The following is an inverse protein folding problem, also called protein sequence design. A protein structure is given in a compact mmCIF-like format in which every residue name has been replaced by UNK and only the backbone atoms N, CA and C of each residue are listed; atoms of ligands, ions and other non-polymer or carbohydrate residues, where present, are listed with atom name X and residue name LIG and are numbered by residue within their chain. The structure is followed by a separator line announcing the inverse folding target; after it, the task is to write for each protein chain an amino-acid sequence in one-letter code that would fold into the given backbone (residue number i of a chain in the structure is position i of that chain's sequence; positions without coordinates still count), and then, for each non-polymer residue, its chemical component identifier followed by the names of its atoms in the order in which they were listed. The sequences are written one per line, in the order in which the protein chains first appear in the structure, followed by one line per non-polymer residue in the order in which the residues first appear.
data_IF_462943516625
#
_entry.id   IF_462943516625
#
_cell.length_a   1.000
_cell.length_b   1.000
_cell.length_c   1.000
_cell.angle_alpha   90.00
_cell.angle_beta   90.00
_cell.angle_gamma   90.00
#
_symmetry.space_group_name_H-M   'P 1'
#
loop_
_entity.id
_entity.type
_entity.pdbx_description
1 polymer ?
#
# COMPACT_ATOMS: atom_id res chain seq x y z
N UNK A 1 40.14 22.23 -49.47
CA UNK A 1 39.32 21.77 -50.94
C UNK A 1 37.79 21.32 -50.11
N UNK A 2 36.68 22.11 -50.51
CA UNK A 2 35.81 21.88 -49.78
C UNK A 2 34.56 21.10 -50.59
N UNK A 3 33.35 20.30 -50.26
CA UNK A 3 32.44 20.59 -50.49
C UNK A 3 31.76 19.37 -49.90
N UNK A 4 30.62 19.36 -48.55
CA UNK A 4 29.31 20.16 -48.69
C UNK A 4 28.54 19.42 -49.32
N UNK A 5 27.46 18.74 -48.90
CA UNK A 5 26.72 18.67 -50.03
C UNK A 5 25.26 18.07 -48.60
N UNK A 6 24.58 18.79 -48.01
CA UNK A 6 23.29 18.82 -47.56
C UNK A 6 22.22 18.64 -48.30
N UNK A 7 21.46 17.22 -48.33
CA UNK A 7 20.09 17.46 -49.34
C UNK A 7 18.96 17.87 -48.20
N UNK A 8 18.06 18.59 -48.64
CA UNK A 8 16.79 19.37 -47.72
C UNK A 8 15.67 18.33 -47.97
N UNK A 9 14.90 18.34 -47.36
CA UNK A 9 13.35 18.88 -47.38
C UNK A 9 12.33 17.90 -48.10
N UNK A 10 11.40 17.17 -47.76
CA UNK A 10 9.88 17.35 -47.69
C UNK A 10 9.06 16.66 -47.03
N UNK A 11 8.08 17.34 -46.22
CA UNK A 11 7.48 18.20 -45.83
C UNK A 11 5.98 17.81 -46.46
N UNK A 12 4.80 17.95 -45.67
CA UNK A 12 3.79 17.08 -45.25
C UNK A 12 2.86 17.65 -44.35
N UNK A 13 2.22 18.93 -44.59
CA UNK A 13 1.10 19.79 -44.33
C UNK A 13 0.04 19.26 -44.84
N UNK A 14 -1.26 18.69 -43.78
CA UNK A 14 -2.14 18.36 -44.57
C UNK A 14 -3.32 18.87 -43.23
N UNK A 15 -3.45 20.45 -43.58
CA UNK A 15 -4.60 20.91 -42.54
C UNK A 15 -6.22 20.84 -43.49
N UNK A 16 -6.64 19.74 -42.88
CA UNK A 16 -8.56 19.81 -43.25
C UNK A 16 -9.00 20.47 -42.33
N UNK A 17 -9.30 22.05 -42.75
CA UNK A 17 -10.45 22.54 -42.37
C UNK A 17 -11.97 22.20 -43.07
N UNK A 18 -13.07 21.85 -42.26
CA UNK A 18 -13.93 21.65 -42.73
C UNK A 18 -15.74 21.33 -41.94
N UNK A 19 -15.90 23.16 -41.57
CA UNK A 19 -17.01 23.50 -40.62
C UNK A 19 -18.22 23.12 -41.42
N UNK A 20 -19.44 23.37 -40.65
CA UNK A 20 -20.46 22.35 -40.00
C UNK A 20 -21.77 21.90 -40.63
N UNK A 21 -22.15 20.83 -40.87
CA UNK A 21 -23.74 20.79 -41.21
C UNK A 21 -24.38 20.61 -39.38
N UNK A 22 -25.78 21.40 -39.76
CA UNK A 22 -26.61 21.41 -38.71
C UNK A 22 -27.47 20.14 -38.60
N UNK A 23 -27.77 19.27 -37.53
CA UNK A 23 -28.76 18.56 -37.25
C UNK A 23 -29.43 18.37 -36.24
N UNK A 24 -30.35 19.34 -36.31
CA UNK A 24 -31.36 19.59 -35.01
C UNK A 24 -32.14 18.29 -34.68
N UNK A 25 -31.99 17.55 -34.18
CA UNK A 25 -32.91 16.31 -33.48
C UNK A 25 -33.02 16.39 -31.96
N UNK A 26 -34.35 17.74 -31.37
CA UNK A 26 -34.70 17.08 -30.49
C UNK A 26 -35.51 15.68 -30.27
N UNK A 27 -34.72 14.95 -28.85
CA UNK A 27 -35.63 14.27 -28.56
C UNK A 27 -35.62 14.53 -27.17
N UNK A 28 -36.96 14.76 -26.84
CA UNK A 28 -37.53 14.82 -25.12
C UNK A 28 -37.56 13.36 -24.54
N UNK A 29 -37.14 13.21 -23.98
CA UNK A 29 -37.75 12.26 -22.76
C UNK A 29 -36.94 12.30 -21.80
N UNK A 30 -37.29 13.08 -21.01
CA UNK A 30 -36.96 13.57 -19.23
C UNK A 30 -37.72 12.27 -18.39
N UNK A 31 -37.22 11.24 -18.33
CA UNK A 31 -38.34 10.32 -17.04
C UNK A 31 -37.15 10.65 -16.19
N UNK A 32 -37.61 11.95 -15.54
CA UNK A 32 -37.26 11.96 -13.97
C UNK A 32 -36.82 10.38 -13.27
N UNK A 33 -35.70 10.23 -12.82
CA UNK A 33 -35.12 9.56 -11.74
C UNK A 33 -34.99 10.27 -10.21
N UNK A 34 -36.07 10.30 -9.68
CA UNK A 34 -35.78 10.68 -8.60
C UNK A 34 -36.71 9.61 -7.33
N UNK A 35 -36.01 9.47 -6.11
CA UNK A 35 -36.20 8.26 -5.28
C UNK A 35 -35.37 7.66 -4.78
N UNK A 36 -33.95 7.74 -4.18
CA UNK A 36 -33.59 5.97 -3.19
C UNK A 36 -32.10 6.31 -2.82
N UNK A 37 -32.23 7.26 -2.10
CA UNK A 37 -31.17 7.27 -0.72
C UNK A 37 -31.49 6.09 0.22
N UNK A 38 -31.06 4.87 0.06
CA UNK A 38 -31.26 3.96 0.78
C UNK A 38 -30.57 3.57 2.09
N UNK A 39 -30.88 4.43 3.70
CA UNK A 39 -30.13 3.81 4.38
C UNK A 39 -30.40 2.67 4.90
N UNK A 40 -28.68 2.35 5.06
CA UNK A 40 -28.74 1.00 5.13
C UNK A 40 -28.30 0.82 6.94
N UNK A 41 -29.27 1.15 7.64
CA UNK A 41 -29.49 0.39 8.96
C UNK A 41 -31.10 0.68 9.35
N UNK A 42 -31.39 -0.41 10.12
CA UNK A 42 -32.26 -1.17 10.92
C UNK A 42 -33.93 -1.76 9.91
N UNK A 43 -32.60 -3.53 9.87
CA UNK A 43 -34.10 -4.62 10.28
C UNK A 43 -33.09 -5.57 11.12
N UNK A 44 -33.18 -5.97 11.94
CA UNK A 44 -33.19 -7.17 12.72
C UNK A 44 -34.75 -7.35 12.80
N UNK A 45 -34.56 -8.08 11.96
CA UNK A 45 -36.31 -9.28 12.20
C UNK A 45 -35.70 -10.31 13.14
N UNK A 46 -36.96 -10.67 13.83
CA UNK A 46 -37.10 -11.54 15.06
C UNK A 46 -36.45 -12.76 14.35
N UNK A 47 -35.85 -13.81 15.03
CA UNK A 47 -36.17 -15.00 14.47
C UNK A 47 -36.47 -15.68 15.72
N UNK A 48 -37.77 -16.65 15.11
CA UNK A 48 -39.00 -16.47 15.70
C UNK A 48 -38.51 -18.15 16.45
N UNK A 49 -39.63 -18.53 17.04
CA UNK A 49 -39.05 -19.59 18.55
C UNK A 49 -38.80 -20.85 17.86
N UNK A 50 -37.67 -21.24 18.57
CA UNK A 50 -37.15 -22.58 18.65
C UNK A 50 -37.13 -23.21 20.04
N UNK A 51 -37.94 -24.07 19.89
CA UNK A 51 -38.84 -24.80 21.54
C UNK A 51 -37.58 -25.39 22.23
N UNK A 52 -37.59 -24.65 23.79
CA UNK A 52 -36.99 -25.01 24.95
C UNK A 52 -37.52 -26.53 25.09
N UNK A 53 -36.04 -27.37 25.03
CA UNK A 53 -35.94 -28.64 25.51
C UNK A 53 -35.36 -28.77 26.74
N UNK A 54 -36.33 -29.18 27.75
CA UNK A 54 -35.43 -29.44 28.82
C UNK A 54 -33.97 -29.93 28.95
N UNK A 55 -32.97 -29.08 29.66
CA UNK A 55 -31.77 -29.89 29.49
C UNK A 55 -31.90 -29.89 31.72
N UNK A 56 -31.80 -30.82 32.22
CA UNK A 56 -31.92 -31.19 33.43
C UNK A 56 -30.62 -30.69 34.12
N UNK A 57 -30.89 -29.45 35.27
CA UNK A 57 -30.08 -28.72 35.77
C UNK A 57 -29.87 -30.09 37.12
N UNK A 58 -28.61 -29.98 37.18
CA UNK A 58 -27.88 -30.90 38.44
C UNK A 58 -26.35 -30.89 38.60
N UNK A 59 -25.92 -29.98 38.73
CA UNK A 59 -24.54 -29.87 39.06
C UNK A 59 -23.88 -28.84 40.02
N UNK A 60 -24.07 -28.80 41.19
CA UNK A 60 -23.41 -28.47 42.32
C UNK A 60 -22.03 -27.99 42.46
N UNK A 61 -21.59 -27.27 42.21
CA UNK A 61 -20.19 -26.82 41.71
C UNK A 61 -20.24 -25.80 43.14
N UNK A 62 -19.59 -26.37 44.22
CA UNK A 62 -19.20 -25.60 45.30
C UNK A 62 -18.38 -24.49 44.83
N UNK A 63 -18.03 -23.60 44.93
CA UNK A 63 -17.50 -21.96 44.76
C UNK A 63 -16.26 -22.14 45.82
N UNK A 64 -15.06 -22.69 45.75
CA UNK A 64 -13.95 -22.20 46.37
C UNK A 64 -13.56 -21.17 46.45
N UNK A 65 -13.66 -20.02 46.73
CA UNK A 65 -13.19 -18.37 46.65
C UNK A 65 -11.60 -18.97 47.62
N UNK A 66 -10.83 -19.31 47.77
CA UNK A 66 -9.94 -19.30 49.04
C UNK A 66 -8.80 -19.31 47.67
N UNK A 67 -7.92 -18.34 47.99
CA UNK A 67 -6.34 -18.39 47.40
C UNK A 67 -5.96 -17.41 46.17
N UNK A 68 -6.23 -16.40 45.81
CA UNK A 68 -5.34 -15.61 45.09
C UNK A 68 -5.25 -14.25 46.06
N UNK A 69 -4.41 -14.04 46.95
CA UNK A 69 -3.81 -12.98 47.82
C UNK A 69 -2.45 -13.15 47.97
N UNK A 70 -1.48 -13.01 47.34
CA UNK A 70 0.26 -12.79 47.79
C UNK A 70 0.66 -13.32 46.06
N UNK A 71 0.96 -12.45 45.65
CA UNK A 71 2.17 -12.00 44.57
C UNK A 71 2.68 -10.31 43.93
N UNK A 72 2.50 -10.00 45.33
CA UNK A 72 3.33 -8.39 45.04
C UNK A 72 4.44 -9.25 45.70
N UNK A 73 6.15 -9.31 44.75
CA UNK A 73 7.32 -9.33 44.84
C UNK A 73 7.79 -8.75 44.10
N UNK A 74 8.32 -7.50 44.42
CA UNK A 74 10.06 -6.43 43.87
C UNK A 74 10.44 -7.73 42.91
N UNK A 75 10.40 -7.49 41.72
CA UNK A 75 11.76 -7.54 40.98
C UNK A 75 12.71 -6.08 41.42
N UNK A 76 13.41 -6.46 42.56
CA UNK A 76 14.27 -5.48 42.37
C UNK A 76 15.47 -5.64 41.26
N UNK A 77 16.43 -4.65 40.57
CA UNK A 77 17.32 -4.02 40.20
C UNK A 77 18.26 -5.44 39.56
N UNK A 78 18.08 -5.89 38.71
CA UNK A 78 19.21 -6.49 37.68
C UNK A 78 19.96 -5.30 36.80
N UNK A 79 21.28 -4.54 37.29
CA UNK A 79 22.78 -4.00 37.32
C UNK A 79 23.28 -5.27 36.26
N UNK A 80 22.77 -4.53 34.85
CA UNK A 80 24.01 -5.83 34.26
C UNK A 80 24.73 -4.59 32.88
N UNK A 81 25.29 -3.93 33.72
CA UNK A 81 26.46 -3.78 32.72
C UNK A 81 27.61 -4.66 32.19
N UNK A 82 26.69 -5.14 30.84
CA UNK A 82 27.39 -5.96 29.64
C UNK A 82 27.27 -4.84 28.59
N UNK A 83 28.25 -4.30 28.15
CA UNK A 83 28.31 -3.32 26.97
C UNK A 83 28.02 -4.58 25.55
N UNK A 84 26.49 -4.59 25.41
CA UNK A 84 26.56 -5.26 24.10
C UNK A 84 26.70 -4.46 23.06
N UNK A 85 27.31 -4.84 22.19
CA UNK A 85 27.70 -4.76 20.51
C UNK A 85 26.70 -4.38 20.30
N UNK A 86 26.51 -3.51 19.78
CA UNK A 86 25.11 -2.92 19.06
C UNK A 86 24.84 -3.81 17.63
N UNK A 87 24.56 -5.13 17.47
CA UNK A 87 24.07 -4.96 16.21
C UNK A 87 22.96 -4.10 16.21
N UNK A 88 23.61 -3.27 14.78
CA UNK A 88 22.90 -2.25 14.33
C UNK A 88 21.50 -3.16 13.53
N UNK A 89 20.71 -3.46 13.35
CA UNK A 89 19.89 -3.64 12.67
C UNK A 89 20.24 -3.16 11.08
N UNK A 90 20.65 -4.03 10.39
CA UNK A 90 21.43 -4.09 9.19
C UNK A 90 20.30 -3.20 8.22
N UNK A 91 20.59 -1.90 8.11
CA UNK A 91 19.43 -1.52 7.38
C UNK A 91 20.92 -1.39 6.31
N UNK A 92 20.38 -2.31 5.20
CA UNK A 92 21.57 -2.64 4.39
C UNK A 92 21.77 -0.65 3.56
N UNK A 93 22.99 -0.23 3.53
CA UNK A 93 23.27 0.80 3.21
C UNK A 93 23.50 1.04 1.63
N UNK A 94 22.13 1.17 0.80
CA UNK A 94 22.59 1.49 -0.32
C UNK A 94 23.45 1.77 -0.97
N UNK A 95 24.94 2.62 -0.32
CA UNK A 95 25.64 2.23 -1.30
C UNK A 95 26.78 2.02 -1.79
N UNK A 96 26.56 0.38 -1.20
CA UNK A 96 27.80 -0.26 -1.78
C UNK A 96 26.98 -1.48 -3.05
N UNK A 97 25.49 -0.96 -3.34
CA UNK A 97 24.98 -1.65 -4.59
C UNK A 97 25.21 -1.50 -5.72
N UNK A 98 26.55 -0.48 -6.13
CA UNK A 98 27.50 -0.26 -7.42
C UNK A 98 26.16 0.34 -8.41
N UNK A 99 25.20 0.76 -8.03
CA UNK A 99 24.05 1.08 -8.80
C UNK A 99 24.54 2.51 -9.60
N UNK A 100 25.43 2.85 -10.31
CA UNK A 100 25.47 3.44 -11.19
C UNK A 100 24.15 4.68 -12.08
N UNK A 101 23.18 3.66 -11.96
CA UNK A 101 22.39 4.00 -12.61
C UNK A 101 20.83 4.41 -11.67
N UNK A 102 20.98 4.40 -10.23
CA UNK A 102 20.21 4.37 -9.19
C UNK A 102 19.25 5.99 -9.25
N UNK A 103 20.22 6.48 -9.79
CA UNK A 103 19.62 8.06 -9.46
C UNK A 103 19.10 9.00 -10.58
N UNK A 104 19.20 7.78 -11.74
CA UNK A 104 18.64 8.43 -13.23
C UNK A 104 16.91 8.07 -12.53
N UNK A 105 16.76 6.97 -12.09
CA UNK A 105 15.93 6.25 -11.89
C UNK A 105 15.04 6.63 -10.66
N UNK A 106 15.35 7.29 -9.76
CA UNK A 106 15.11 8.09 -8.70
C UNK A 106 14.35 9.21 -9.22
N UNK A 107 15.40 9.92 -10.34
CA UNK A 107 14.87 11.15 -10.83
C UNK A 107 13.46 10.96 -11.44
N UNK A 108 13.19 9.75 -12.53
CA UNK A 108 11.80 9.23 -12.73
C UNK A 108 10.75 9.45 -12.14
N UNK A 109 11.14 8.69 -10.90
CA UNK A 109 9.68 8.94 -9.64
C UNK A 109 9.01 10.06 -9.21
N UNK A 110 10.35 11.12 -9.14
CA UNK A 110 9.99 12.32 -8.47
C UNK A 110 8.83 13.30 -9.79
N UNK A 111 8.69 12.62 -11.27
CA UNK A 111 7.86 13.08 -11.99
C UNK A 111 6.21 12.79 -11.93
N UNK A 112 6.55 11.14 -10.99
CA UNK A 112 4.69 11.32 -10.87
C UNK A 112 4.11 12.28 -9.22
N UNK A 113 3.20 12.74 -9.75
CA UNK A 113 2.84 13.86 -8.88
C UNK A 113 1.70 13.20 -8.09
N UNK A 114 2.47 12.17 -6.60
CA UNK A 114 2.25 11.46 -5.68
C UNK A 114 1.96 12.53 -4.38
N UNK A 115 2.42 13.52 -4.90
CA UNK A 115 2.76 15.01 -3.68
C UNK A 115 3.80 14.75 -2.70
N UNK A 116 3.46 15.55 -1.57
CA UNK A 116 4.88 15.53 -0.37
C UNK A 116 3.88 15.58 1.05
N UNK A 117 4.17 14.30 1.24
CA UNK A 117 3.33 13.58 2.67
C UNK A 117 4.81 13.37 3.48
N UNK A 118 5.49 13.68 4.89
CA UNK A 118 6.19 13.45 5.67
C UNK A 118 6.48 12.32 5.09
N UNK A 119 8.14 11.71 5.00
CA UNK A 119 8.67 10.56 4.88
C UNK A 119 8.54 9.49 5.72
N UNK A 120 7.52 8.55 6.11
CA UNK A 120 7.00 7.96 6.77
C UNK A 120 7.99 6.64 7.22
N UNK A 121 7.59 6.09 8.49
CA UNK A 121 8.15 4.79 8.40
C UNK A 121 6.97 3.96 7.89
N UNK A 122 6.54 2.63 7.29
CA UNK A 122 5.51 1.78 6.80
C UNK A 122 4.83 1.79 7.91
N UNK A 123 4.91 1.70 9.08
CA UNK A 123 4.69 1.48 10.33
C UNK A 123 3.91 2.66 11.40
N UNK A 124 4.42 3.82 10.62
CA UNK A 124 4.11 4.98 11.31
C UNK A 124 1.97 5.28 11.37
N UNK A 125 2.22 5.05 12.37
CA UNK A 125 0.78 5.69 12.98
C UNK A 125 -0.24 7.09 13.01
N UNK A 126 -1.48 7.26 12.26
CA UNK A 126 -1.78 9.06 12.44
C UNK A 126 -1.50 9.54 11.00
N UNK A 127 -0.30 9.38 10.53
CA UNK A 127 0.26 10.45 9.62
C UNK A 127 0.20 9.52 8.03
N UNK A 128 -0.09 10.20 6.79
CA UNK A 128 0.15 10.33 5.66
C UNK A 128 1.82 9.94 5.79
N UNK A 129 1.77 8.38 4.66
CA UNK A 129 3.09 7.94 4.28
C UNK A 129 3.12 7.96 2.77
N UNK A 130 4.33 8.87 2.68
CA UNK A 130 5.50 8.19 1.21
C UNK A 130 6.57 7.52 1.59
N UNK A 131 6.15 6.37 0.88
CA UNK A 131 6.80 5.27 0.90
C UNK A 131 8.17 4.88 -0.55
N UNK A 132 9.32 4.69 -0.38
CA UNK A 132 10.17 4.20 -1.76
C UNK A 132 10.71 2.77 -1.15
N UNK A 133 10.76 2.38 -2.26
CA UNK A 133 11.35 1.29 -2.29
C UNK A 133 12.23 1.00 -3.55
N UNK A 134 13.21 -0.10 -3.00
CA UNK A 134 14.15 -0.80 -4.31
C UNK A 134 13.76 -2.08 -4.70
N UNK A 135 13.62 -2.48 -5.94
CA UNK A 135 13.10 -4.10 -6.14
C UNK A 135 14.61 -5.06 -5.50
N UNK A 136 14.70 -6.05 -4.51
CA UNK A 136 15.61 -7.10 -3.88
C UNK A 136 15.72 -7.75 -4.96
N UNK A 137 15.19 -8.55 -5.87
CA UNK A 137 14.76 -9.02 -7.18
C UNK A 137 15.26 -8.68 -8.30
N UNK A 138 15.49 -7.38 -8.05
CA UNK A 138 14.96 -7.04 -9.60
C UNK A 138 15.35 -5.11 -9.56
N UNK A 139 16.91 -4.91 -9.76
CA UNK A 139 17.64 -4.05 -9.88
C UNK A 139 17.47 -2.76 -10.37
N UNK A 140 16.49 -3.08 -11.40
CA UNK A 140 15.68 -2.37 -12.45
C UNK A 140 14.58 -1.47 -11.36
N UNK A 141 13.72 -2.27 -10.50
CA UNK A 141 12.53 -1.56 -10.31
C UNK A 141 12.80 -0.63 -8.94
N UNK A 142 11.96 0.52 -8.99
CA UNK A 142 11.92 1.09 -8.21
C UNK A 142 10.35 1.32 -7.95
N UNK A 143 9.81 1.86 -6.79
CA UNK A 143 8.35 1.78 -6.18
C UNK A 143 7.99 2.78 -5.10
N UNK A 144 6.96 4.26 -5.64
CA UNK A 144 7.19 5.02 -4.43
C UNK A 144 5.52 4.62 -4.08
N UNK A 145 4.97 4.61 -3.04
CA UNK A 145 3.59 4.35 -2.72
C UNK A 145 3.04 5.58 -1.40
N UNK A 146 2.30 6.37 -2.22
CA UNK A 146 1.35 7.17 -0.94
C UNK A 146 0.04 6.64 -0.84
N UNK A 147 0.40 6.73 0.78
CA UNK A 147 -0.75 5.93 1.51
C UNK A 147 -1.15 7.12 2.30
N UNK A 148 -2.61 7.67 2.67
CA UNK A 148 -3.37 9.12 2.77
C UNK A 148 -3.77 8.25 4.92
N UNK A 149 -3.53 8.74 5.77
CA UNK A 149 -4.42 8.07 7.29
C UNK A 149 -5.75 8.84 6.83
N UNK A 150 -6.66 8.04 7.08
CA UNK A 150 -7.87 8.52 7.27
C UNK A 150 -8.54 8.73 8.66
N UNK A 151 -8.04 7.68 9.33
CA UNK A 151 -8.93 7.89 11.09
C UNK A 151 -8.13 6.67 11.36
N UNK A 152 -8.18 6.55 12.41
CA UNK A 152 -8.16 5.68 14.02
C UNK A 152 -8.67 4.18 13.59
N UNK A 153 -8.16 3.15 13.50
CA UNK A 153 -8.58 1.61 13.69
C UNK A 153 -9.06 1.32 14.86
N UNK A 154 -9.45 0.13 14.73
CA UNK A 154 -9.68 -0.95 16.47
C UNK A 154 -8.22 -1.00 16.65
N UNK A 155 -7.96 -1.20 17.92
CA UNK A 155 -6.22 -1.58 18.75
C UNK A 155 -5.41 -0.71 18.48
N UNK A 156 -4.20 -1.27 17.96
CA UNK A 156 -3.07 -0.44 17.41
C UNK A 156 -3.13 -0.75 15.62
N UNK A 157 -3.87 0.04 15.40
CA UNK A 157 -4.02 0.49 14.06
C UNK A 157 -4.75 1.35 13.64
N UNK A 158 -4.20 1.59 12.03
CA UNK A 158 -4.59 3.30 11.15
C UNK A 158 -5.64 2.59 9.87
N UNK A 159 -6.74 3.55 10.01
CA UNK A 159 -7.05 3.58 8.70
C UNK A 159 -6.40 4.31 7.23
N UNK A 160 -6.47 3.63 6.50
CA UNK A 160 -5.17 4.20 5.65
C UNK A 160 -6.34 3.91 4.03
N UNK A 161 -5.87 4.63 3.27
CA UNK A 161 -5.92 4.82 1.62
C UNK A 161 -4.90 4.73 0.47
N UNK A 162 -5.48 4.20 -0.05
CA UNK A 162 -3.82 4.05 -1.57
C UNK A 162 -4.21 5.32 -2.31
N UNK A 163 -3.23 6.54 -1.96
CA UNK A 163 -3.38 7.67 -2.93
C UNK A 163 -2.99 7.74 -3.85
N UNK A 164 -1.78 7.02 -4.17
CA UNK A 164 -1.16 6.52 -5.52
C UNK A 164 0.37 5.85 -5.65
N UNK A 165 0.37 5.24 -6.56
CA UNK A 165 1.62 4.62 -6.32
C UNK A 165 2.65 4.80 -7.90
N UNK A 166 3.58 4.95 -8.20
CA UNK A 166 5.09 5.14 -8.97
C UNK A 166 5.87 4.04 -8.99
N UNK A 167 6.13 3.41 -10.36
CA UNK A 167 6.81 2.47 -10.59
C UNK A 167 7.29 2.85 -11.99
N UNK A 168 8.23 2.23 -11.51
CA UNK A 168 9.69 2.49 -12.86
C UNK A 168 10.55 1.19 -12.41
N UNK A 169 10.57 0.75 -13.87
CA UNK A 169 10.98 -0.77 -14.20
C UNK A 169 11.84 -0.38 -15.40
N UNK A 170 12.45 -1.23 -15.77
CA UNK A 170 13.71 -1.13 -17.34
C UNK A 170 13.61 0.25 -17.94
N UNK A 171 13.65 1.28 -16.49
CA UNK A 171 13.84 2.71 -17.26
C UNK A 171 12.11 3.16 -17.80
N UNK A 172 11.14 2.56 -17.92
CA UNK A 172 9.93 3.17 -17.99
C UNK A 172 8.82 3.62 -17.01
N UNK A 173 8.80 4.60 -16.38
CA UNK A 173 7.36 5.26 -15.42
C UNK A 173 6.47 4.73 -16.04
N UNK A 174 5.67 4.23 -14.26
CA UNK A 174 4.46 3.80 -14.75
C UNK A 174 3.37 4.58 -13.39
N UNK A 175 2.34 5.42 -13.53
CA UNK A 175 1.98 6.57 -12.78
C UNK A 175 0.80 6.62 -12.44
N UNK A 176 -0.12 6.16 -11.30
CA UNK A 176 -1.66 6.01 -11.10
C UNK A 176 -1.65 6.72 -10.02
N UNK A 177 -2.70 7.83 -10.16
CA UNK A 177 -3.02 8.30 -9.38
C UNK A 177 -4.50 8.97 -9.08
N UNK A 178 -5.38 8.27 -10.26
CA UNK A 178 -7.15 8.20 -10.43
C UNK A 178 -7.21 7.79 -8.89
N UNK A 179 -8.22 8.09 -8.11
CA UNK A 179 -8.72 7.18 -6.56
C UNK A 179 -9.74 6.29 -7.30
N UNK A 180 -10.14 6.26 -8.80
CA UNK A 180 -10.81 5.50 -9.55
C UNK A 180 -10.23 3.95 -10.08
N UNK A 181 -8.66 3.92 -10.13
CA UNK A 181 -7.67 2.98 -10.24
C UNK A 181 -6.85 2.49 -9.36
N UNK A 182 -7.59 2.91 -7.84
CA UNK A 182 -6.85 2.80 -6.84
C UNK A 182 -7.69 2.45 -5.61
N UNK A 183 -7.19 0.63 -5.29
CA UNK A 183 -7.85 0.47 -3.80
C UNK A 183 -6.92 0.60 -2.58
N UNK A 184 -7.35 0.13 -1.14
CA UNK A 184 -6.38 -0.43 -0.39
C UNK A 184 -7.26 -1.22 0.97
N UNK A 185 -6.93 -2.77 1.13
CA UNK A 185 -7.82 -2.93 1.90
C UNK A 185 -6.32 -3.12 3.63
N UNK A 186 -7.14 -2.40 4.44
CA UNK A 186 -6.37 -2.54 5.79
C UNK A 186 -6.91 -3.59 6.56
N UNK A 187 -5.71 -4.39 7.80
CA UNK A 187 -5.67 -5.52 8.39
C UNK A 187 -5.86 -5.49 9.57
N UNK A 188 -6.28 -6.19 10.82
CA UNK A 188 -6.05 -6.21 11.98
C UNK A 188 -4.33 -5.26 12.06
N UNK A 189 -4.23 -4.31 13.11
CA UNK A 189 -2.96 -3.62 13.04
C UNK A 189 -2.29 -3.28 12.15
N UNK A 190 -2.56 -3.04 10.73
CA UNK A 190 -2.06 -2.96 9.86
C UNK A 190 -0.45 -3.88 9.32
N UNK A 191 -0.94 -5.36 9.49
CA UNK A 191 0.16 -5.75 9.56
C UNK A 191 0.30 -6.95 8.25
N UNK A 192 -0.94 -7.00 7.73
CA UNK A 192 -0.97 -7.63 6.21
C UNK A 192 -1.76 -6.84 5.56
N UNK A 193 -1.30 -5.72 5.06
CA UNK A 193 -2.25 -4.40 4.13
C UNK A 193 -1.88 -4.71 2.58
N UNK A 194 -2.89 -4.39 1.76
CA UNK A 194 -2.89 -4.67 0.46
C UNK A 194 -3.29 -3.55 -0.47
N UNK A 195 -2.87 -3.17 -1.25
CA UNK A 195 -3.03 -1.93 -1.60
C UNK A 195 -2.87 -2.35 -3.57
N UNK A 196 -3.54 -2.54 -4.62
CA UNK A 196 -4.07 -2.77 -5.81
C UNK A 196 -4.06 -0.97 -6.61
N UNK A 197 -3.81 -0.99 -7.87
CA UNK A 197 -3.50 -0.17 -8.69
C UNK A 197 -3.61 -0.52 -9.70
N UNK A 198 -4.49 -0.21 -10.69
CA UNK A 198 -4.67 -0.13 -12.03
C UNK A 198 -4.08 0.83 -13.33
N UNK A 199 -3.71 0.25 -14.47
CA UNK A 199 -3.15 0.95 -15.66
C UNK A 199 -3.50 0.62 -16.71
N UNK A 200 -4.44 0.82 -17.53
CA UNK A 200 -5.03 0.47 -18.47
C UNK A 200 -5.40 -1.24 -18.41
N UNK A 201 -4.59 -2.04 -18.49
CA UNK A 201 -5.19 -3.65 -18.37
C UNK A 201 -4.02 -4.25 -17.73
N UNK A 202 -3.08 -3.49 -17.05
CA UNK A 202 -2.12 -4.03 -15.80
C UNK A 202 -2.82 -3.60 -14.39
N UNK A 203 -3.31 -4.84 -13.70
CA UNK A 203 -3.22 -4.47 -12.36
C UNK A 203 -1.74 -4.79 -11.28
N UNK A 204 -1.45 -3.70 -10.87
CA UNK A 204 -0.31 -3.84 -9.72
C UNK A 204 -0.71 -4.31 -8.38
N UNK A 205 -0.22 -5.41 -7.40
CA UNK A 205 -0.74 -5.13 -5.97
C UNK A 205 0.92 -4.78 -5.29
N UNK A 206 0.52 -4.22 -4.79
CA UNK A 206 1.39 -3.92 -3.29
C UNK A 206 0.98 -5.01 -1.71
N UNK A 207 1.73 -5.44 -1.22
CA UNK A 207 1.41 -6.13 0.04
C UNK A 207 2.72 -5.72 0.92
N UNK A 208 1.74 -4.98 1.71
CA UNK A 208 2.57 -4.23 3.59
C UNK A 208 2.54 -5.45 4.38
N UNK A 209 3.23 -6.00 4.23
CA UNK A 209 3.38 -7.29 5.74
C UNK A 209 4.34 -7.24 6.46
N UNK A 210 3.90 -6.70 7.95
CA UNK A 210 4.55 -7.40 9.10
C UNK A 210 4.65 -8.14 9.50
N UNK A 211 5.98 -9.22 10.12
CA UNK A 211 6.46 -10.63 10.20
C UNK A 211 6.76 -10.34 11.61
N UNK A 212 6.12 -10.74 12.23
CA UNK A 212 6.54 -11.22 13.90
C UNK A 212 7.15 -12.40 13.69
N UNK A 213 8.28 -12.57 13.60
CA UNK A 213 9.28 -13.54 13.62
C UNK A 213 9.34 -14.10 15.14
N UNK A 214 8.83 -15.44 15.78
CA UNK A 214 8.72 -15.43 17.37
C UNK A 214 10.02 -16.38 17.48
N UNK A 215 11.24 -16.25 16.83
CA UNK A 215 12.36 -16.67 17.19
C UNK A 215 13.18 -15.76 17.78
N UNK A 216 14.55 -16.60 18.72
CA UNK A 216 15.21 -16.28 19.57
C UNK A 216 16.24 -15.48 18.16
N UNK A 217 15.87 -14.97 17.62
CA UNK A 217 17.16 -14.90 16.02
C UNK A 217 16.74 -13.10 15.89
N UNK A 218 15.76 -12.45 16.44
CA UNK A 218 15.66 -11.21 16.60
C UNK A 218 15.56 -10.25 15.92
N UNK A 219 14.70 -10.53 13.81
CA UNK A 219 14.67 -9.63 13.20
C UNK A 219 13.07 -9.80 12.92
N UNK A 220 12.30 -8.99 13.81
CA UNK A 220 11.10 -8.22 13.67
C UNK A 220 11.50 -7.08 12.44
N UNK A 221 10.51 -7.48 10.79
CA UNK A 221 10.65 -6.59 9.68
C UNK A 221 9.89 -6.37 9.10
N UNK A 222 9.82 -5.65 8.41
CA UNK A 222 8.32 -5.38 7.50
C UNK A 222 8.94 -5.98 6.12
N UNK A 223 7.84 -6.98 5.36
CA UNK A 223 8.74 -7.15 4.35
C UNK A 223 7.55 -6.79 2.89
N UNK A 224 8.38 -6.05 2.15
CA UNK A 224 7.58 -5.87 0.66
C UNK A 224 7.40 -6.62 -0.30
N UNK A 225 5.72 -6.94 -0.91
CA UNK A 225 6.04 -7.40 -2.04
C UNK A 225 5.05 -6.74 -3.31
N UNK A 226 5.93 -6.67 -4.90
CA UNK A 226 4.98 -6.58 -5.65
C UNK A 226 4.83 -7.41 -6.59
N UNK A 227 3.69 -7.50 -7.39
CA UNK A 227 3.22 -8.16 -8.67
C UNK A 227 2.47 -6.84 -9.68
N UNK A 228 2.35 -7.70 -11.02
CA UNK A 228 1.56 -7.08 -11.76
C UNK A 228 1.10 -8.31 -12.70
N UNK A 229 -0.36 -8.00 -12.71
CA UNK A 229 -0.97 -9.33 -13.26
C UNK A 229 -2.21 -8.34 -14.48
N UNK A 230 -2.55 -9.15 -15.73
CA UNK A 230 -3.32 -8.58 -16.42
C UNK A 230 -5.12 -8.54 -16.20
N UNK A 231 -5.88 -7.41 -16.87
CA UNK A 231 -7.20 -7.36 -16.88
C UNK A 231 -7.70 -7.20 -17.75
N UNK A 232 -9.00 -7.63 -18.13
CA UNK A 232 -9.79 -9.14 -16.75
C UNK A 232 -8.90 -9.71 -17.45
N UNK A 233 -8.23 -10.83 -15.95
CA UNK A 233 -7.94 -12.33 -16.12
C UNK A 233 -7.33 -12.90 -15.13
N UNK A 234 -6.78 -11.98 -14.77
CA UNK A 234 -5.52 -12.11 -13.47
C UNK A 234 -4.14 -12.99 -13.94
N UNK A 235 -4.02 -12.82 -15.39
CA UNK A 235 -3.13 -13.74 -16.04
C UNK A 235 -1.22 -12.97 -15.30
N UNK A 236 -0.71 -13.30 -14.52
CA UNK A 236 0.43 -12.97 -13.78
C UNK A 236 1.72 -12.31 -14.90
N UNK A 237 1.89 -11.17 -15.10
CA UNK A 237 2.71 -10.72 -15.89
C UNK A 237 4.77 -10.70 -15.28
N UNK A 238 4.11 -10.53 -14.09
CA UNK A 238 5.16 -11.42 -13.09
C UNK A 238 5.25 -10.84 -11.58
N UNK A 239 5.89 -11.04 -10.53
CA UNK A 239 5.78 -11.20 -9.36
C UNK A 239 6.20 -12.94 -8.84
N UNK A 240 5.94 -12.57 -7.69
CA UNK A 240 6.12 -11.63 -6.72
C UNK A 240 7.35 -10.95 -6.64
N UNK A 241 7.85 -9.48 -6.54
CA UNK A 241 9.26 -9.00 -6.64
C UNK A 241 8.73 -9.01 -5.24
N UNK A 242 10.42 -9.33 -4.21
CA UNK A 242 10.73 -8.11 -3.02
C UNK A 242 11.02 -7.00 -3.20
N UNK A 243 10.73 -6.00 -2.14
CA UNK A 243 10.60 -4.59 -1.89
C UNK A 243 11.57 -4.52 -0.91
N UNK A 244 13.00 -3.76 -0.53
CA UNK A 244 13.82 -3.09 0.12
C UNK A 244 13.09 -2.15 0.25
N UNK A 245 12.32 -1.40 1.49
CA UNK A 245 12.37 -0.28 1.62
C UNK A 245 13.38 1.19 1.85
N UNK A 246 13.43 1.85 1.67
CA UNK A 246 14.33 3.26 2.08
C UNK A 246 14.06 4.14 2.78
N UNK A 247 14.22 4.07 3.99
CA UNK A 247 14.94 5.40 4.87
C UNK A 247 15.32 6.23 5.22
N UNK A 248 14.45 6.91 4.41
CA UNK A 248 14.57 8.21 4.03
C UNK A 248 14.63 9.59 5.19
N UNK A 249 14.24 8.78 6.32
CA UNK A 249 14.38 9.74 7.46
C UNK A 249 15.37 10.32 8.18
N UNK A 250 16.56 9.32 7.86
CA UNK A 250 18.16 9.15 8.37
C UNK A 250 18.69 10.41 7.53
N UNK A 251 19.14 11.28 7.58
CA UNK A 251 20.76 11.72 6.51
C UNK A 251 21.68 10.82 6.70
N UNK A 252 21.87 10.54 5.64
CA UNK A 252 23.12 10.07 5.73
C UNK A 252 24.13 10.26 6.35
N UNK A 253 24.82 10.27 7.87
CA UNK A 253 25.86 10.94 7.82
C UNK A 253 27.31 10.58 7.79
#
# INVERSE_FOLDING_TARGET
MALLTAVLSSGCLGTHVGNPQEADVRNEDATSFDAGVQDANTHFDAVDDVAEEDIPVGLDVAADQSGMQDAIVANDAMDSSEEGDVLEADGYPVSDLGIADADDNISLLSQCPLGSPAWGRPQAMYEDHLLEFVGADDASLRVRVRRNYEEPGVGESSIMSLAGIAIVRNGELTCITDTNDLSYENTHHNWLDYGEAVAGEVRYRIDIMYLIVADDLGDEGNTFRLWAATEPGGEELWGPLYLNWIDRAQPQQ
#
